data_IF_418757028519
#
_entry.id   IF_418757028519
#
_cell.length_a   1.000
_cell.length_b   1.000
_cell.length_c   1.000
_cell.angle_alpha   90.00
_cell.angle_beta   90.00
_cell.angle_gamma   90.00
#
_symmetry.space_group_name_H-M   'P 1'
#
loop_
_entity.id
_entity.type
_entity.pdbx_description
1 polymer ?
#
# COMPACT_ATOMS: atom_id res chain seq x y z
N UNK A 1 15.34 25.49 21.41
CA UNK A 1 13.83 25.70 20.47
C UNK A 1 13.31 27.02 21.30
N UNK A 2 12.59 27.59 21.58
CA UNK A 2 12.28 28.81 21.99
C UNK A 2 10.62 28.49 22.64
N UNK A 3 10.56 27.92 23.79
CA UNK A 3 9.45 27.73 24.16
C UNK A 3 8.53 28.83 25.18
N UNK A 4 7.72 29.70 24.88
CA UNK A 4 7.04 30.45 25.29
C UNK A 4 5.85 30.10 26.15
N UNK A 5 5.83 29.99 27.54
CA UNK A 5 4.25 29.56 28.23
C UNK A 5 3.25 30.39 28.23
N UNK A 6 2.41 29.86 28.07
CA UNK A 6 1.25 31.10 28.08
C UNK A 6 0.02 30.49 27.26
N UNK A 7 -1.57 30.70 28.06
CA UNK A 7 -3.09 29.83 27.51
C UNK A 7 -3.15 30.59 25.79
N UNK A 8 -3.54 29.54 25.09
CA UNK A 8 -3.70 29.75 23.87
C UNK A 8 -4.88 30.01 23.88
N UNK A 9 -5.75 30.92 23.28
CA UNK A 9 -7.14 31.12 22.62
C UNK A 9 -7.10 31.25 20.95
N UNK A 10 -8.01 31.01 20.49
CA UNK A 10 -8.62 31.11 19.23
C UNK A 10 -9.68 31.50 18.71
N UNK A 11 -9.30 32.47 17.57
CA UNK A 11 -10.33 32.62 16.76
C UNK A 11 -10.85 32.03 15.31
N UNK A 12 -11.70 32.37 15.16
CA UNK A 12 -12.53 31.53 14.21
C UNK A 12 -12.13 31.43 12.83
N UNK A 13 -11.13 31.82 12.06
CA UNK A 13 -10.00 31.46 11.57
C UNK A 13 -8.86 30.93 11.41
N UNK A 14 -8.56 30.45 12.88
CA UNK A 14 -7.49 29.49 13.57
C UNK A 14 -6.10 30.00 13.54
N UNK A 15 -6.10 31.31 13.50
CA UNK A 15 -4.17 31.86 13.67
C UNK A 15 -4.31 32.99 14.81
N UNK A 16 -3.80 32.45 15.75
CA UNK A 16 -3.45 33.34 17.13
C UNK A 16 -2.31 34.35 16.55
N UNK A 17 -2.34 35.31 17.14
CA UNK A 17 -1.39 36.44 16.95
C UNK A 17 0.23 36.28 17.94
N UNK A 18 -0.48 35.21 18.28
CA UNK A 18 1.56 34.15 19.27
C UNK A 18 2.07 33.48 17.81
N UNK A 19 1.08 32.84 16.86
CA UNK A 19 1.64 32.15 15.73
C UNK A 19 2.04 32.58 14.90
N UNK A 20 1.32 34.28 14.31
CA UNK A 20 1.76 35.17 13.41
C UNK A 20 3.27 35.56 13.26
N UNK A 21 3.44 36.31 14.89
CA UNK A 21 4.61 36.54 15.13
C UNK A 21 5.65 35.32 15.30
N UNK A 22 5.34 34.44 15.66
CA UNK A 22 6.30 32.94 15.85
C UNK A 22 6.74 32.80 14.19
N UNK A 23 5.80 32.91 13.34
CA UNK A 23 6.01 32.34 11.87
C UNK A 23 7.01 33.55 11.43
N UNK A 24 6.00 35.21 11.52
CA UNK A 24 7.51 35.88 11.20
C UNK A 24 8.76 36.50 11.65
N UNK A 25 9.07 35.85 12.63
CA UNK A 25 10.72 35.55 13.58
C UNK A 25 11.61 34.67 13.31
N UNK A 26 10.65 33.73 12.74
CA UNK A 26 11.36 32.58 11.56
C UNK A 26 12.01 32.90 10.47
N UNK A 27 11.11 33.73 9.72
CA UNK A 27 11.47 34.57 8.59
C UNK A 27 13.02 35.69 8.81
N UNK A 28 13.01 36.24 9.89
CA UNK A 28 13.92 36.76 10.55
C UNK A 28 15.20 36.66 10.38
N UNK A 29 15.12 35.02 10.80
CA UNK A 29 16.66 34.01 11.26
C UNK A 29 16.96 33.55 9.96
N UNK A 30 16.16 34.08 8.66
CA UNK A 30 16.93 33.12 7.02
C UNK A 30 16.15 31.60 6.94
N UNK A 31 14.97 31.12 8.25
CA UNK A 31 13.80 30.00 7.95
C UNK A 31 12.85 30.40 7.19
N UNK A 32 12.78 30.39 5.72
CA UNK A 32 11.57 30.09 5.43
C UNK A 32 10.77 29.19 5.05
N UNK A 33 9.51 29.53 4.77
CA UNK A 33 8.61 28.36 4.35
C UNK A 33 9.34 27.40 3.28
N UNK A 34 9.86 27.78 2.21
CA UNK A 34 10.50 27.01 1.27
C UNK A 34 11.78 26.22 1.95
N UNK A 35 12.50 27.26 2.80
CA UNK A 35 13.71 26.14 3.66
C UNK A 35 12.75 24.82 4.43
N UNK A 36 11.66 25.28 5.09
CA UNK A 36 11.23 24.11 6.18
C UNK A 36 10.74 23.08 5.06
N UNK A 37 10.43 23.49 3.98
CA UNK A 37 9.71 22.36 2.73
C UNK A 37 11.07 21.55 2.45
N UNK A 38 12.33 22.38 1.85
CA UNK A 38 13.51 21.85 1.78
C UNK A 38 13.81 20.47 2.69
N UNK A 39 13.71 21.29 3.75
CA UNK A 39 13.98 20.46 5.06
C UNK A 39 13.37 19.18 5.41
N UNK A 40 12.08 19.02 4.95
CA UNK A 40 11.36 18.44 5.18
C UNK A 40 11.31 16.99 3.89
N UNK A 41 11.47 17.49 2.72
CA UNK A 41 11.96 16.73 1.23
C UNK A 41 13.17 16.06 1.82
N UNK A 42 14.15 16.80 2.66
CA UNK A 42 15.63 15.97 3.04
C UNK A 42 15.47 14.78 4.12
N UNK A 43 14.37 15.27 4.62
CA UNK A 43 13.97 14.00 5.87
C UNK A 43 12.65 13.53 5.15
N UNK A 44 12.90 12.54 4.11
CA UNK A 44 12.10 11.52 3.76
C UNK A 44 12.03 10.13 4.73
N UNK A 45 10.83 10.72 5.48
CA UNK A 45 9.89 9.70 6.31
C UNK A 45 10.35 8.15 6.08
N UNK A 46 11.34 7.57 6.25
CA UNK A 46 11.18 6.12 5.53
C UNK A 46 10.78 5.10 6.93
N UNK A 47 9.98 4.68 6.98
CA UNK A 47 9.14 3.47 7.75
C UNK A 47 9.64 2.39 7.52
N UNK A 48 10.22 2.14 8.59
CA UNK A 48 10.83 0.33 9.00
C UNK A 48 9.85 -0.63 9.34
N UNK A 49 8.31 -0.17 9.24
CA UNK A 49 7.00 -1.31 9.09
C UNK A 49 7.17 -1.56 7.77
N UNK A 50 6.44 -3.22 8.08
CA UNK A 50 6.01 -4.19 6.33
C UNK A 50 4.53 -4.31 7.03
N UNK A 51 3.43 -4.07 5.95
CA UNK A 51 2.07 -4.50 6.26
C UNK A 51 1.74 -5.35 5.02
N UNK A 52 1.21 -6.65 5.69
CA UNK A 52 0.63 -7.47 4.71
C UNK A 52 -1.04 -7.38 5.04
N UNK A 53 -1.59 -7.30 4.05
CA UNK A 53 -3.09 -7.01 3.60
C UNK A 53 -3.45 -8.58 3.24
N UNK A 54 -4.23 -9.08 4.43
CA UNK A 54 -5.04 -10.45 3.43
C UNK A 54 -6.20 -9.94 3.64
N UNK A 55 -6.81 -9.81 2.02
CA UNK A 55 -7.72 -9.48 1.80
C UNK A 55 -8.55 -11.10 1.24
N UNK A 56 -9.68 -11.10 1.97
CA UNK A 56 -10.44 -12.10 1.60
C UNK A 56 -11.50 -11.98 0.51
N UNK A 57 -11.78 -11.92 -0.45
CA UNK A 57 -13.02 -11.87 -1.02
C UNK A 57 -14.12 -12.64 -0.92
N UNK A 58 -15.27 -12.15 -0.28
CA UNK A 58 -16.11 -12.63 0.61
C UNK A 58 -16.22 -13.72 1.75
N UNK A 59 -14.96 -14.26 1.85
CA UNK A 59 -13.99 -14.55 3.41
C UNK A 59 -15.19 -15.23 4.19
N UNK A 60 -14.71 -15.82 5.03
CA UNK A 60 -15.75 -16.33 6.00
C UNK A 60 -16.73 -15.38 7.13
N UNK A 61 -17.64 -15.82 7.34
CA UNK A 61 -18.59 -15.19 7.99
C UNK A 61 -17.90 -14.43 9.28
N UNK A 62 -18.18 -12.94 9.78
CA UNK A 62 -17.65 -12.61 11.12
C UNK A 62 -17.73 -13.52 12.39
N UNK A 63 -19.30 -14.26 12.35
CA UNK A 63 -19.83 -14.87 13.04
C UNK A 63 -19.05 -16.23 13.40
N UNK A 64 -18.30 -16.87 12.19
CA UNK A 64 -18.14 -17.80 12.27
C UNK A 64 -16.38 -17.76 12.43
N UNK A 65 -15.41 -16.31 12.84
CA UNK A 65 -14.65 -15.72 13.24
C UNK A 65 -13.88 -15.20 14.30
N UNK A 66 -13.99 -14.12 14.21
CA UNK A 66 -13.69 -13.11 15.28
C UNK A 66 -14.46 -12.20 15.70
N UNK A 67 -16.06 -12.30 15.64
CA UNK A 67 -16.93 -12.10 16.05
C UNK A 67 -18.51 -12.74 16.63
N UNK A 68 -17.76 -14.30 17.02
CA UNK A 68 -19.26 -15.10 17.28
C UNK A 68 -20.18 -14.18 18.42
N UNK A 69 -21.43 -14.78 17.97
CA UNK A 69 -22.36 -14.52 18.84
C UNK A 69 -23.29 -15.82 19.61
N UNK A 70 -22.01 -16.40 20.32
CA UNK A 70 -23.10 -17.63 21.03
C UNK A 70 -24.37 -17.43 21.94
N UNK A 71 -24.80 -16.55 22.50
CA UNK A 71 -25.79 -16.38 22.89
C UNK A 71 -27.28 -16.26 21.39
N UNK A 72 -27.07 -16.40 20.44
CA UNK A 72 -28.17 -15.81 19.94
C UNK A 72 -28.47 -17.63 19.77
N UNK A 73 -29.91 -17.15 18.94
CA UNK A 73 -30.66 -18.72 18.40
C UNK A 73 -29.63 -19.06 17.33
N UNK A 74 -29.60 -20.66 17.11
CA UNK A 74 -28.66 -21.18 16.52
C UNK A 74 -28.54 -20.62 14.99
N UNK A 75 -30.36 -20.49 14.62
CA UNK A 75 -30.44 -20.22 13.18
C UNK A 75 -29.81 -19.03 12.94
N UNK A 76 -28.93 -18.62 13.84
CA UNK A 76 -28.52 -16.64 14.03
C UNK A 76 -26.88 -17.00 13.94
N UNK A 77 -26.92 -17.56 15.18
CA UNK A 77 -25.53 -17.67 15.67
C UNK A 77 -24.63 -18.91 14.52
N UNK A 78 -25.22 -19.63 14.02
CA UNK A 78 -24.33 -20.91 13.11
C UNK A 78 -24.22 -22.29 13.97
N UNK A 79 -23.68 -22.93 13.15
CA UNK A 79 -23.19 -24.59 14.12
C UNK A 79 -21.91 -24.77 14.48
N UNK A 80 -21.04 -22.97 14.53
CA UNK A 80 -19.83 -23.22 15.56
C UNK A 80 -19.99 -22.96 16.54
N UNK A 81 -18.92 -23.38 17.56
CA UNK A 81 -18.62 -23.37 18.89
C UNK A 81 -17.49 -21.97 19.33
N UNK A 82 -17.66 -21.88 20.62
CA UNK A 82 -16.88 -20.54 20.55
C UNK A 82 -15.40 -21.64 21.58
N UNK A 83 -14.35 -20.92 21.30
CA UNK A 83 -13.58 -21.51 22.23
C UNK A 83 -12.21 -20.37 22.74
N UNK A 84 -12.33 -20.14 24.28
CA UNK A 84 -11.48 -19.36 24.65
C UNK A 84 -9.98 -19.06 23.56
N UNK A 85 -9.99 -17.64 23.72
CA UNK A 85 -8.51 -17.23 23.70
C UNK A 85 -7.50 -16.72 24.29
N UNK A 86 -6.65 -16.23 24.00
CA UNK A 86 -5.15 -16.00 24.65
C UNK A 86 -5.35 -14.39 25.31
N UNK A 87 -6.62 -13.53 24.83
CA UNK A 87 -6.92 -12.27 25.04
C UNK A 87 -8.10 -12.77 25.76
N UNK A 88 -8.56 -12.65 26.92
CA UNK A 88 -9.45 -12.59 27.89
C UNK A 88 -10.71 -11.83 27.35
N UNK A 89 -11.57 -12.29 27.97
CA UNK A 89 -13.08 -11.18 27.04
C UNK A 89 -13.31 -11.37 25.59
N UNK A 90 -12.54 -12.42 25.42
CA UNK A 90 -12.79 -12.48 23.77
C UNK A 90 -12.29 -14.03 23.50
N UNK A 91 -13.39 -14.26 22.98
CA UNK A 91 -13.58 -16.01 22.87
C UNK A 91 -13.80 -16.16 21.03
N UNK A 92 -13.57 -16.72 20.14
CA UNK A 92 -13.51 -17.13 19.28
C UNK A 92 -13.65 -18.32 18.42
N UNK A 93 -13.76 -18.61 17.29
CA UNK A 93 -14.36 -19.83 16.62
C UNK A 93 -13.51 -20.99 16.74
N UNK A 94 -13.76 -22.18 17.36
CA UNK A 94 -13.16 -23.30 17.43
C UNK A 94 -12.47 -24.08 16.22
N UNK A 95 -12.88 -23.29 14.82
CA UNK A 95 -11.75 -23.69 13.79
C UNK A 95 -10.90 -22.88 13.53
N UNK A 96 -10.61 -22.04 14.31
CA UNK A 96 -9.40 -21.22 14.78
C UNK A 96 -8.31 -21.48 15.89
N UNK A 97 -7.87 -22.41 16.07
CA UNK A 97 -7.11 -22.47 17.22
C UNK A 97 -5.94 -22.07 17.22
N UNK A 98 -4.79 -22.31 16.28
CA UNK A 98 -3.99 -21.49 16.27
C UNK A 98 -4.17 -19.96 16.29
N UNK A 99 -5.18 -19.24 15.78
CA UNK A 99 -5.21 -17.65 16.26
C UNK A 99 -5.55 -17.69 17.95
N UNK A 100 -6.93 -18.67 18.50
CA UNK A 100 -6.98 -18.65 19.92
C UNK A 100 -5.55 -18.24 20.63
N UNK A 101 -4.31 -18.97 20.28
CA UNK A 101 -3.15 -18.95 20.89
C UNK A 101 -2.58 -17.84 20.49
N UNK A 102 -2.84 -16.81 19.17
CA UNK A 102 -2.08 -15.65 19.65
C UNK A 102 -2.87 -14.27 19.59
N UNK A 103 -4.01 -14.38 20.22
CA UNK A 103 -5.34 -13.40 20.57
C UNK A 103 -4.16 -11.97 20.69
N UNK A 104 -3.49 -12.44 21.86
CA UNK A 104 -2.87 -11.04 22.74
C UNK A 104 -1.97 -10.49 21.97
N UNK A 105 -1.52 -10.63 20.33
CA UNK A 105 -0.98 -10.19 19.34
C UNK A 105 -1.65 -9.36 18.36
N UNK A 106 -3.13 -9.94 18.18
CA UNK A 106 -4.23 -9.62 17.57
C UNK A 106 -4.91 -8.47 17.88
N UNK A 107 -5.39 -7.58 17.19
CA UNK A 107 -6.53 -6.53 17.08
C UNK A 107 -8.04 -6.56 16.41
N UNK A 108 -8.77 -6.98 16.88
CA UNK A 108 -10.38 -7.01 16.50
C UNK A 108 -10.87 -5.70 15.87
N UNK A 109 -11.34 -5.38 15.53
CA UNK A 109 -11.77 -4.06 15.01
C UNK A 109 -13.05 -4.35 15.02
N UNK A 110 -14.64 -4.13 15.57
CA UNK A 110 -15.52 -4.27 15.12
C UNK A 110 -16.64 -2.83 14.80
N UNK A 111 -15.96 -1.76 15.10
CA UNK A 111 -16.83 -0.61 14.64
C UNK A 111 -17.03 0.13 13.22
N UNK A 112 -17.12 -0.94 12.09
CA UNK A 112 -17.26 -0.94 10.89
C UNK A 112 -18.47 -1.15 10.72
N UNK A 113 -19.16 -0.32 9.96
CA UNK A 113 -20.64 -0.85 9.31
C UNK A 113 -20.83 -0.02 8.44
N UNK A 114 -21.47 0.04 6.97
CA UNK A 114 -22.12 0.44 5.71
C UNK A 114 -23.26 -0.25 5.13
N UNK A 115 -24.26 0.55 4.92
CA UNK A 115 -25.33 0.45 4.06
C UNK A 115 -25.31 -0.34 3.07
N UNK A 116 -24.49 -0.55 2.44
CA UNK A 116 -24.16 -1.60 0.94
C UNK A 116 -24.14 -2.46 1.22
N UNK A 117 -25.29 -3.28 -0.05
CA UNK A 117 -24.92 -4.56 -0.53
C UNK A 117 -24.09 -5.15 -1.30
N UNK A 118 -23.52 -3.71 -2.53
CA UNK A 118 -22.84 -4.12 -3.46
C UNK A 118 -21.43 -4.77 -3.38
N UNK A 119 -21.29 -5.75 -3.65
CA UNK A 119 -19.82 -6.21 -3.53
C UNK A 119 -18.43 -5.72 -4.27
N UNK A 120 -18.56 -4.82 -4.88
CA UNK A 120 -17.67 -3.96 -5.92
C UNK A 120 -18.10 -2.74 -4.87
N UNK A 121 -18.35 -2.05 -4.78
CA UNK A 121 -18.60 -1.02 -3.76
C UNK A 121 -18.41 -0.83 -2.57
N UNK A 122 -18.23 -2.01 -1.52
CA UNK A 122 -17.72 -1.92 -0.51
C UNK A 122 -16.58 -2.89 -0.66
N UNK A 123 -16.15 -3.44 -1.39
CA UNK A 123 -14.24 -3.40 -1.70
C UNK A 123 -13.86 -2.32 -2.38
N UNK A 124 -14.23 -1.27 -3.10
CA UNK A 124 -13.52 -0.27 -3.49
C UNK A 124 -13.52 1.09 -2.24
N UNK A 125 -14.62 0.94 -1.49
CA UNK A 125 -14.56 1.83 -0.41
C UNK A 125 -13.39 1.13 1.24
N UNK A 126 -13.53 -0.49 1.18
CA UNK A 126 -12.43 -1.12 2.03
C UNK A 126 -10.91 -0.44 1.63
N UNK A 127 -10.95 -0.53 0.51
CA UNK A 127 -9.16 -0.74 -0.35
C UNK A 127 -8.71 0.90 -0.38
N UNK A 128 -9.85 1.72 -0.68
CA UNK A 128 -9.43 3.12 -1.13
C UNK A 128 -10.17 4.49 -0.06
N UNK A 129 -10.78 3.82 0.83
CA UNK A 129 -11.99 4.55 1.57
C UNK A 129 -12.52 5.49 1.32
N UNK A 130 -13.26 5.42 -0.02
CA UNK A 130 -13.87 6.16 -0.58
C UNK A 130 -15.11 5.45 -1.51
N UNK A 131 -16.15 6.08 -1.54
CA UNK A 131 -17.62 5.84 -2.15
C UNK A 131 -17.05 6.14 -3.70
N UNK A 132 -18.09 5.20 -4.63
CA UNK A 132 -17.76 5.50 -6.38
C UNK A 132 -17.96 4.74 -7.18
N UNK A 133 -16.91 3.20 -7.02
CA UNK A 133 -17.34 2.29 -7.87
C UNK A 133 -18.65 1.06 -7.28
N UNK A 134 -19.12 0.21 -8.53
CA UNK A 134 -20.02 -0.41 -7.58
C UNK A 134 -20.00 -1.47 -9.03
N UNK A 135 -20.74 -2.75 -8.42
CA UNK A 135 -20.55 -3.98 -9.69
C UNK A 135 -21.24 -3.36 -11.65
N UNK A 136 -21.97 -2.07 -11.17
CA UNK A 136 -21.80 -2.15 -12.93
C UNK A 136 -20.97 -0.88 -13.48
N UNK A 137 -20.20 -0.63 -12.40
CA UNK A 137 -19.10 0.68 -12.94
C UNK A 137 -17.88 0.45 -12.47
N UNK A 138 -16.91 -0.33 -12.38
CA UNK A 138 -15.81 -0.70 -11.94
C UNK A 138 -14.67 0.00 -12.43
N UNK A 139 -14.68 1.27 -12.53
CA UNK A 139 -13.69 2.26 -12.72
C UNK A 139 -12.91 2.44 -11.86
N UNK A 140 -12.12 2.22 -11.54
CA UNK A 140 -10.61 3.09 -9.87
C UNK A 140 -10.88 4.18 -10.05
N UNK A 141 -11.52 5.01 -8.81
CA UNK A 141 -11.69 6.21 -8.90
C UNK A 141 -10.57 6.91 -8.08
N UNK A 142 -10.33 6.12 -6.60
CA UNK A 142 -9.20 6.62 -6.06
C UNK A 142 -7.97 6.00 -5.88
N UNK A 143 -7.30 6.08 -5.45
CA UNK A 143 -5.91 5.13 -4.85
C UNK A 143 -6.17 4.36 -4.00
N UNK A 144 -5.75 2.80 -4.35
CA UNK A 144 -5.70 2.40 -2.70
C UNK A 144 -4.41 2.73 -1.58
N UNK A 145 -5.00 1.98 -0.70
CA UNK A 145 -4.09 2.56 0.60
C UNK A 145 -2.66 2.14 0.23
N UNK A 146 -2.72 0.92 -0.63
CA UNK A 146 -1.44 0.73 -0.88
C UNK A 146 -0.58 1.24 -2.00
N UNK A 147 -1.01 1.98 -2.91
CA UNK A 147 -0.47 2.82 -3.84
C UNK A 147 -0.24 4.45 -3.00
N UNK A 148 -1.55 4.69 -2.51
CA UNK A 148 -0.95 5.66 -1.24
C UNK A 148 0.32 5.93 -0.73
N UNK A 149 0.58 4.18 0.16
CA UNK A 149 1.81 4.10 0.93
C UNK A 149 3.27 3.93 -0.43
N UNK A 150 2.67 3.24 -1.19
CA UNK A 150 4.01 4.10 -2.38
C UNK A 150 4.12 5.31 -2.42
N UNK A 151 3.22 6.19 -2.75
CA UNK A 151 3.40 7.54 -3.17
C UNK A 151 4.41 8.44 -2.10
N UNK A 152 3.67 8.18 -0.85
CA UNK A 152 4.21 8.73 0.17
C UNK A 152 6.00 8.41 0.86
N UNK A 153 5.73 7.74 0.42
CA UNK A 153 6.80 6.40 1.42
C UNK A 153 8.12 5.79 0.24
N UNK A 154 7.53 5.42 -1.18
CA UNK A 154 8.42 5.18 -2.24
C UNK A 154 8.62 3.88 -1.48
N UNK A 155 9.69 2.95 -2.41
CA UNK A 155 10.41 1.75 -1.96
C UNK A 155 11.28 1.89 -1.29
N UNK A 156 11.23 1.00 -0.11
CA UNK A 156 12.44 0.99 0.96
C UNK A 156 13.42 0.90 0.66
N UNK A 157 14.34 0.40 -0.49
CA UNK A 157 15.86 -0.20 -1.22
C UNK A 157 14.67 -0.34 -2.41
N UNK A 158 16.12 0.43 -3.60
CA UNK A 158 15.72 0.79 -4.79
C UNK A 158 15.87 -0.60 -5.54
N UNK A 159 15.19 -0.60 -6.75
CA UNK A 159 15.20 -1.98 -7.13
C UNK A 159 14.52 -3.13 -6.39
N UNK A 160 13.58 -2.66 -5.76
CA UNK A 160 12.64 -3.53 -4.62
C UNK A 160 11.04 -2.80 -4.97
N UNK A 161 10.02 -3.31 -5.31
CA UNK A 161 8.89 -2.67 -5.31
C UNK A 161 7.99 -2.28 -4.06
N UNK A 162 7.66 -1.22 -3.87
CA UNK A 162 7.27 -0.31 -3.08
C UNK A 162 6.04 -1.14 -1.91
N UNK A 163 5.79 -1.67 -3.04
CA UNK A 163 3.74 -2.55 -2.85
C UNK A 163 3.92 -3.67 -3.82
N UNK A 164 3.04 -4.85 -3.53
CA UNK A 164 3.40 -6.21 -4.09
C UNK A 164 1.82 -6.49 -4.02
N UNK A 165 1.23 -6.89 -5.09
CA UNK A 165 -0.31 -7.82 -5.06
C UNK A 165 0.28 -8.98 -5.38
N UNK A 166 -0.10 -9.93 -4.91
CA UNK A 166 -0.10 -11.24 -5.03
C UNK A 166 -1.94 -11.42 -4.88
N UNK A 167 -2.24 -11.53 -6.39
CA UNK A 167 -3.84 -11.92 -6.89
C UNK A 167 -4.48 -10.55 -6.03
N UNK A 168 -5.26 -10.29 -7.37
CA UNK A 168 -6.02 -8.43 -7.40
C UNK A 168 -7.74 -9.50 -6.68
N UNK A 169 -7.93 -10.27 -7.15
CA UNK A 169 -9.09 -11.13 -6.83
C UNK A 169 -10.38 -10.51 -7.88
N UNK A 170 -9.75 -9.77 -8.96
CA UNK A 170 -10.59 -9.32 -9.71
C UNK A 170 -10.91 -7.81 -9.78
N UNK A 171 -10.57 -7.47 -8.50
CA UNK A 171 -11.89 -6.59 -8.24
C UNK A 171 -10.65 -4.75 -8.77
N UNK A 172 -9.63 -4.35 -9.18
CA UNK A 172 -8.80 -3.74 -9.78
C UNK A 172 -9.04 -2.75 -8.98
N UNK A 173 -9.17 -2.88 -7.37
CA UNK A 173 -9.18 -1.41 -6.83
C UNK A 173 -7.63 -1.41 -6.05
N UNK A 174 -6.97 -2.42 -5.56
CA UNK A 174 -5.45 -2.51 -5.44
C UNK A 174 -4.42 -1.20 -6.05
N UNK A 175 -4.97 -0.35 -7.47
CA UNK A 175 -4.18 0.53 -8.03
C UNK A 175 -4.08 1.75 -7.44
N UNK A 176 -3.05 2.67 -8.39
CA UNK A 176 -2.95 4.21 -7.91
C UNK A 176 -3.74 4.94 -8.60
N UNK A 177 -4.96 4.39 -9.25
CA UNK A 177 -5.80 5.88 -9.96
C UNK A 177 -5.18 7.14 -10.70
N UNK A 178 -5.38 7.90 -10.39
CA UNK A 178 -5.08 9.64 -10.71
C UNK A 178 -3.76 9.49 -9.70
N UNK A 179 -2.88 8.38 -8.91
CA UNK A 179 -1.02 9.04 -8.51
C UNK A 179 -0.33 8.37 -9.65
N UNK A 180 -0.83 7.52 -10.67
CA UNK A 180 -0.29 7.38 -11.73
C UNK A 180 0.39 6.47 -11.68
N UNK A 181 0.82 5.76 -12.92
CA UNK A 181 1.16 4.53 -13.29
C UNK A 181 2.55 3.54 -11.92
N UNK A 182 3.53 4.64 -11.45
CA UNK A 182 5.01 4.61 -10.99
C UNK A 182 4.35 3.76 -9.59
N UNK A 183 3.03 4.27 -8.99
CA UNK A 183 2.45 3.84 -8.05
C UNK A 183 1.47 2.09 -7.86
N UNK A 184 0.99 1.75 -9.11
CA UNK A 184 0.54 0.72 -9.42
C UNK A 184 1.29 -0.46 -8.31
N UNK A 185 0.69 -1.21 -7.99
CA UNK A 185 1.36 -2.34 -7.27
C UNK A 185 2.04 -3.50 -8.31
N UNK A 186 3.39 -4.16 -7.86
CA UNK A 186 3.75 -4.84 -8.86
C UNK A 186 3.14 -6.62 -8.57
N UNK A 187 1.99 -6.75 -9.88
CA UNK A 187 0.94 -7.78 -9.82
C UNK A 187 2.24 -8.90 -10.10
N UNK A 188 1.77 -10.30 -9.29
CA UNK A 188 2.63 -11.22 -9.35
C UNK A 188 1.40 -12.92 -9.09
N UNK A 189 1.37 -13.58 -10.31
CA UNK A 189 1.01 -15.00 -10.49
C UNK A 189 -0.52 -14.18 -11.47
N UNK A 190 -1.34 -15.51 -11.89
CA UNK A 190 -2.84 -15.14 -12.62
C UNK A 190 -3.55 -15.20 -11.33
N UNK A 191 -4.62 -14.39 -12.02
CA UNK A 191 -6.09 -14.07 -11.14
C UNK A 191 -6.87 -15.92 -11.24
N UNK A 192 -6.58 -16.51 -10.40
CA UNK A 192 -7.53 -17.69 -10.10
C UNK A 192 -9.12 -17.40 -9.57
N UNK A 193 -9.67 -17.92 -9.25
CA UNK A 193 -10.86 -18.52 -8.34
C UNK A 193 -10.47 -19.91 -7.59
N UNK A 194 -9.37 -20.29 -7.74
CA UNK A 194 -9.03 -21.73 -7.24
C UNK A 194 -8.00 -21.48 -6.37
N UNK A 195 -7.40 -22.89 -6.04
CA UNK A 195 -6.40 -22.99 -4.96
C UNK A 195 -4.96 -22.35 -5.70
N UNK A 196 -4.99 -21.60 -7.08
CA UNK A 196 -3.77 -21.63 -7.20
C UNK A 196 -3.70 -19.86 -6.97
N UNK A 197 -4.82 -19.05 -6.27
CA UNK A 197 -4.27 -17.80 -5.66
C UNK A 197 -2.83 -17.84 -4.95
N UNK A 198 -2.01 -19.15 -4.88
CA UNK A 198 -0.88 -19.05 -3.30
C UNK A 198 0.08 -19.14 -4.39
N UNK A 199 0.23 -19.47 -5.42
CA UNK A 199 1.95 -19.12 -5.80
C UNK A 199 2.64 -18.02 -5.31
N UNK A 200 3.14 -17.59 -4.54
CA UNK A 200 3.84 -16.19 -4.07
C UNK A 200 5.34 -16.59 -5.28
N UNK A 201 5.19 -15.35 -5.52
CA UNK A 201 6.60 -15.21 -6.83
C UNK A 201 7.85 -15.36 -5.88
N UNK A 202 8.38 -16.55 -6.91
CA UNK A 202 9.69 -16.96 -6.87
C UNK A 202 10.81 -15.92 -7.53
N UNK A 203 11.45 -16.19 -6.95
CA UNK A 203 13.27 -15.51 -7.02
C UNK A 203 12.97 -15.95 -9.13
N UNK A 204 12.74 -16.75 -9.64
CA UNK A 204 12.50 -17.11 -11.13
C UNK A 204 10.96 -16.80 -11.83
N UNK A 205 10.14 -15.68 -11.56
CA UNK A 205 9.27 -15.36 -11.43
C UNK A 205 9.68 -14.47 -13.16
N UNK A 206 9.06 -14.91 -14.45
CA UNK A 206 9.34 -14.21 -15.50
C UNK A 206 9.64 -12.52 -15.36
N UNK A 207 8.31 -11.95 -14.39
CA UNK A 207 8.55 -10.27 -14.37
C UNK A 207 10.19 -9.90 -13.78
N UNK A 208 10.95 -11.12 -13.24
CA UNK A 208 12.46 -10.52 -13.38
C UNK A 208 13.45 -11.28 -13.86
N UNK A 209 13.16 -11.63 -14.92
CA UNK A 209 13.96 -12.30 -16.22
C UNK A 209 14.01 -11.18 -17.54
N UNK A 210 15.24 -11.42 -17.80
CA UNK A 210 15.16 -10.53 -19.71
C UNK A 210 14.66 -11.58 -20.53
N UNK A 211 13.93 -11.08 -21.31
CA UNK A 211 13.29 -11.37 -22.65
C UNK A 211 14.54 -12.07 -23.03
N UNK A 212 14.53 -13.14 -23.80
CA UNK A 212 15.45 -14.61 -24.24
C UNK A 212 15.93 -13.65 -25.40
N UNK A 213 17.35 -13.75 -25.59
CA UNK A 213 17.93 -12.87 -26.20
C UNK A 213 18.82 -11.62 -26.45
N UNK A 214 18.23 -10.99 -24.96
CA UNK A 214 18.39 -9.55 -24.73
C UNK A 214 19.34 -9.73 -23.67
N UNK A 215 20.92 -9.33 -23.71
CA UNK A 215 21.66 -9.67 -22.93
C UNK A 215 22.15 -8.28 -21.76
N UNK A 216 22.03 -7.95 -21.00
CA UNK A 216 22.41 -7.16 -20.12
C UNK A 216 23.29 -6.02 -20.70
N UNK A 217 24.02 -6.34 -21.68
CA UNK A 217 24.67 -4.89 -22.21
C UNK A 217 24.03 -4.70 -23.51
N UNK A 218 22.97 -5.10 -24.11
CA UNK A 218 22.42 -4.78 -24.83
C UNK A 218 20.74 -4.07 -24.30
N UNK A 219 20.90 -4.59 -22.89
CA UNK A 219 19.66 -3.58 -22.40
C UNK A 219 20.38 -2.46 -22.38
N UNK A 220 21.61 -2.17 -21.68
CA UNK A 220 22.46 -0.79 -20.90
C UNK A 220 22.62 -0.47 -22.34
N UNK A 221 22.85 -0.51 -23.81
CA UNK A 221 22.99 0.10 -25.12
C UNK A 221 21.75 0.64 -25.83
N UNK A 222 20.82 0.07 -25.47
CA UNK A 222 19.24 0.45 -25.86
C UNK A 222 18.80 1.43 -25.02
N UNK A 223 18.88 1.29 -23.60
CA UNK A 223 18.56 2.40 -22.41
C UNK A 223 19.40 3.94 -22.88
N UNK A 224 20.72 3.39 -23.08
CA UNK A 224 21.45 4.62 -23.51
C UNK A 224 21.06 5.53 -24.66
N UNK A 225 20.64 4.85 -25.55
CA UNK A 225 20.03 5.25 -27.00
C UNK A 225 18.73 6.13 -26.87
N UNK A 226 18.01 4.95 -25.61
CA UNK A 226 16.82 5.65 -25.06
C UNK A 226 16.75 7.20 -24.48
N UNK A 227 17.78 7.16 -23.70
CA UNK A 227 18.21 8.21 -22.66
C UNK A 227 18.44 9.58 -23.98
N UNK A 228 18.98 8.99 -24.47
CA UNK A 228 19.71 10.28 -25.91
C UNK A 228 18.35 10.39 -26.57
N UNK A 229 17.60 9.75 -26.96
CA UNK A 229 16.03 10.36 -27.96
C UNK A 229 15.11 11.08 -26.59
N UNK A 230 14.70 10.79 -25.80
CA UNK A 230 13.95 11.46 -24.29
C UNK A 230 14.57 12.71 -23.98
N UNK A 231 16.16 12.98 -24.18
CA UNK A 231 16.53 13.79 -24.16
C UNK A 231 15.63 15.21 -24.93
N UNK A 232 16.30 14.45 -26.39
CA UNK A 232 15.54 15.48 -27.49
C UNK A 232 14.09 16.03 -27.00
N UNK A 233 13.81 14.88 -26.12
CA UNK A 233 12.06 14.72 -26.63
C UNK A 233 11.74 16.04 -25.53
N UNK A 234 12.53 15.72 -24.18
CA UNK A 234 12.22 16.89 -23.04
C UNK A 234 12.05 18.25 -23.35
N UNK A 235 13.16 18.39 -24.00
CA UNK A 235 13.28 19.99 -24.70
C UNK A 235 12.32 20.53 -25.52
N UNK A 236 10.82 19.25 -25.63
CA UNK A 236 9.91 19.69 -26.59
C UNK A 236 8.63 19.94 -26.03
N UNK A 237 9.25 18.77 -24.53
CA UNK A 237 7.32 18.43 -23.93
C UNK A 237 7.88 19.64 -22.79
N UNK A 238 6.13 21.09 -22.92
CA UNK A 238 5.80 21.51 -22.11
C UNK A 238 4.83 20.69 -21.26
N UNK A 239 4.50 19.40 -21.13
CA UNK A 239 2.94 19.14 -20.92
C UNK A 239 3.40 18.47 -19.30
N UNK A 240 4.93 17.88 -19.16
CA UNK A 240 5.22 16.94 -17.67
C UNK A 240 5.18 15.33 -17.67
N UNK A 241 4.19 14.88 -18.97
CA UNK A 241 3.88 13.73 -19.08
C UNK A 241 4.68 12.51 -19.24
N UNK A 242 6.10 13.08 -19.27
CA UNK A 242 7.40 12.42 -19.53
C UNK A 242 7.88 12.04 -18.39
N UNK A 243 7.76 12.70 -17.09
CA UNK A 243 8.40 12.84 -15.66
C UNK A 243 8.10 11.08 -15.17
N UNK A 244 6.62 11.11 -15.49
CA UNK A 244 5.84 9.55 -14.75
C UNK A 244 6.52 8.24 -15.74
N UNK A 245 6.75 8.58 -16.90
CA UNK A 245 7.59 7.43 -17.71
C UNK A 245 9.06 7.01 -17.22
N UNK A 246 9.81 8.08 -16.69
CA UNK A 246 10.92 8.39 -16.35
C UNK A 246 11.00 7.17 -15.39
N UNK A 247 10.19 7.48 -14.27
CA UNK A 247 10.32 7.16 -13.08
C UNK A 247 9.88 5.51 -12.73
N UNK A 248 8.84 5.24 -13.79
CA UNK A 248 8.56 3.80 -13.86
C UNK A 248 9.56 2.83 -14.70
N UNK A 249 10.45 3.76 -15.79
CA UNK A 249 11.43 2.70 -16.40
C UNK A 249 12.66 2.81 -15.47
N UNK A 250 12.92 4.04 -14.73
CA UNK A 250 14.37 3.46 -14.01
C UNK A 250 13.85 2.67 -13.35
N UNK A 251 12.65 2.66 -12.54
CA UNK A 251 12.43 1.23 -11.56
C UNK A 251 12.61 0.08 -11.93
N UNK A 252 11.98 -0.34 -13.12
CA UNK A 252 11.70 -1.15 -13.98
C UNK A 252 13.57 -2.01 -14.12
N UNK A 253 14.30 -0.68 -14.90
CA UNK A 253 15.99 -1.16 -15.33
C UNK A 253 16.35 -1.66 -13.40
N UNK A 254 16.23 -1.17 -12.62
CA UNK A 254 16.79 -1.35 -11.25
C UNK A 254 16.08 -2.61 -10.83
N UNK A 255 14.74 -2.60 -10.73
CA UNK A 255 14.45 -4.28 -10.39
C UNK A 255 14.98 -5.37 -11.68
N UNK A 256 15.22 -5.28 -12.64
CA UNK A 256 16.06 -6.40 -13.33
C UNK A 256 17.51 -6.33 -13.77
N UNK A 257 18.01 -5.22 -13.59
CA UNK A 257 19.55 -5.17 -13.52
C UNK A 257 20.53 -5.26 -12.45
N UNK A 258 19.73 -4.71 -11.12
CA UNK A 258 20.19 -4.80 -9.60
C UNK A 258 20.25 -6.73 -8.96
N UNK A 259 18.80 -7.29 -9.49
CA UNK A 259 19.16 -8.28 -8.88
C UNK A 259 18.22 -8.59 -7.70
N UNK A 260 18.09 -7.20 -7.08
CA UNK A 260 17.35 -7.28 -5.85
C UNK A 260 16.25 -7.83 -5.68
N UNK A 261 15.20 -7.09 -6.03
CA UNK A 261 14.06 -7.68 -6.37
C UNK A 261 13.88 -9.14 -6.41
N UNK A 262 14.62 -9.77 -7.30
CA UNK A 262 14.47 -11.63 -7.82
C UNK A 262 15.45 -12.00 -6.23
N UNK A 263 16.01 -11.28 -5.71
CA UNK A 263 16.72 -12.16 -4.41
C UNK A 263 15.55 -12.11 -3.42
N UNK A 264 15.19 -10.75 -3.25
CA UNK A 264 13.82 -10.46 -2.42
C UNK A 264 12.95 -11.60 -2.66
N UNK A 265 12.59 -12.17 -3.50
CA UNK A 265 11.41 -13.51 -4.09
C UNK A 265 12.12 -14.49 -3.96
N UNK A 266 13.54 -14.75 -3.78
CA UNK A 266 13.65 -16.36 -3.37
C UNK A 266 13.49 -16.94 -2.06
N UNK A 267 12.30 -17.17 -1.94
CA UNK A 267 11.91 -17.80 -0.78
C UNK A 267 13.20 -19.35 -0.16
N UNK A 268 14.07 -19.86 -1.18
CA UNK A 268 15.11 -20.85 -1.03
C UNK A 268 16.08 -20.49 -0.24
N UNK A 269 16.29 -19.14 0.01
CA UNK A 269 16.86 -18.49 0.55
C UNK A 269 16.75 -18.27 2.26
N UNK A 270 15.15 -18.26 2.90
CA UNK A 270 14.56 -18.27 3.73
C UNK A 270 15.43 -19.38 4.49
N UNK A 271 15.64 -18.95 6.12
CA UNK A 271 16.11 -19.87 6.63
C UNK A 271 14.88 -20.85 7.44
N UNK A 272 15.24 -22.28 7.41
CA UNK A 272 14.33 -23.35 7.85
C UNK A 272 14.05 -23.27 9.52
N UNK A 273 12.91 -22.42 9.59
CA UNK A 273 12.32 -22.48 11.54
C UNK A 273 12.23 -23.76 12.22
#
# INVERSE_FOLDING_TARGET
>A
MLTLRGKSQRLCDGVSRRKFIQVGALSYFGLTLADLLRAEQRTKRRSQRSVILIWQHGGPSQLDTFDMKPNNPEEVRGPYQSIPSTLDGLPICELMPYHAKIMDKCTVIRSFTHGNGDHWAAAHWMLTGYLGATGSDRIPRNPSMGSIMSHLLGPREMGVPAIVNVNDGGFGFHGASHLGVAHNPFRTGEYSYGNEAGRLPTGSDKSFQLIDGLSKNRLVDRLSLLSQFDRLRRDVDQAGTFENMDEMNVQAQEMLLSGRARAAFNLEQEPAE
#
